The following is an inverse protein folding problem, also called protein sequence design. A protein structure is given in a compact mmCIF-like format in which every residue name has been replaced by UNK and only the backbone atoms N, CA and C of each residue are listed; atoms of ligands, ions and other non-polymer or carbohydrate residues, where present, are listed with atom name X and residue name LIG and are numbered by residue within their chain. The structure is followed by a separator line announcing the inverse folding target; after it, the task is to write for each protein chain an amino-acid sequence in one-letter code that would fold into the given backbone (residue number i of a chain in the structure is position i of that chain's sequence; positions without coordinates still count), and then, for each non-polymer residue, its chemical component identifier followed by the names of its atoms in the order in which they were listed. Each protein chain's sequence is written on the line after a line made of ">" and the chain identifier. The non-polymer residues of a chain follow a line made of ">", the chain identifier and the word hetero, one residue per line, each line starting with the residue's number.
data_IF_851571111144
#
_entry.id   IF_851571111144
#
_cell.length_a   1.000
_cell.length_b   1.000
_cell.length_c   1.000
_cell.angle_alpha   90.00
_cell.angle_beta   90.00
_cell.angle_gamma   90.00
#
_symmetry.space_group_name_H-M   'P 1'
#
loop_
_entity.id
_entity.type
_entity.pdbx_description
1 polymer ?
#
# COMPACT_ATOMS: atom_id res chain seq x y z
N UNK A 1 -13.86 36.51 14.68
CA UNK A 1 -13.92 35.25 14.13
C UNK A 1 -12.66 34.72 14.40
N UNK A 2 -12.18 34.20 15.02
CA UNK A 2 -11.49 32.96 15.32
C UNK A 2 -11.13 31.86 14.22
N UNK A 3 -10.36 31.99 13.49
CA UNK A 3 -9.82 30.52 12.34
C UNK A 3 -10.03 29.56 13.28
N UNK A 4 -10.41 28.51 13.78
CA UNK A 4 -10.00 27.08 14.07
C UNK A 4 -9.07 26.42 13.34
N UNK A 5 -7.79 26.49 14.12
CA UNK A 5 -6.72 25.84 13.79
C UNK A 5 -6.77 24.56 14.22
N UNK A 6 -6.90 23.83 12.93
CA UNK A 6 -7.24 22.35 12.51
C UNK A 6 -5.76 21.74 13.31
N UNK A 7 -6.08 21.46 14.86
CA UNK A 7 -4.85 20.52 14.77
C UNK A 7 -4.85 18.83 14.08
N UNK A 8 -3.96 19.23 12.89
CA UNK A 8 -3.80 17.48 12.35
C UNK A 8 -3.00 16.61 13.01
N UNK A 9 -3.79 15.39 13.09
CA UNK A 9 -3.24 14.66 14.05
C UNK A 9 -1.37 14.10 13.49
N UNK A 10 -0.88 14.13 14.72
CA UNK A 10 0.80 13.88 13.90
C UNK A 10 0.74 13.05 13.20
N UNK A 11 2.10 12.69 12.71
CA UNK A 11 2.19 11.53 11.52
C UNK A 11 2.40 10.41 12.08
N UNK A 12 1.74 9.21 11.86
CA UNK A 12 1.88 8.21 11.49
C UNK A 12 3.57 8.01 11.11
N UNK A 13 4.45 6.89 12.37
CA UNK A 13 5.72 6.74 12.16
C UNK A 13 5.66 5.39 11.42
N UNK A 14 6.14 5.03 10.61
CA UNK A 14 6.51 3.69 10.07
C UNK A 14 8.23 3.20 10.10
N UNK A 15 8.32 2.68 9.22
CA UNK A 15 9.92 1.54 8.95
C UNK A 15 9.50 1.34 7.34
N UNK A 16 10.51 2.02 6.51
CA UNK A 16 10.36 1.80 5.02
C UNK A 16 10.47 0.28 4.68
N UNK A 17 10.09 -0.12 3.71
CA UNK A 17 10.59 -1.50 2.67
C UNK A 17 10.49 -1.06 1.42
N UNK A 18 9.97 -0.20 0.71
CA UNK A 18 10.37 0.29 -0.72
C UNK A 18 10.50 1.72 -0.81
N UNK A 19 11.25 2.53 -0.60
CA UNK A 19 11.26 4.03 -1.05
C UNK A 19 10.28 4.67 -2.11
N UNK A 20 9.81 6.06 -1.76
CA UNK A 20 8.89 6.53 -2.97
C UNK A 20 8.12 7.70 -1.89
N UNK A 21 7.13 8.20 -2.33
CA UNK A 21 6.27 9.07 -2.06
C UNK A 21 5.02 9.05 -2.94
N UNK A 22 3.66 8.43 -2.46
CA UNK A 22 2.43 8.48 -2.81
C UNK A 22 1.26 8.94 -1.81
N UNK A 23 0.10 9.52 -2.95
CA UNK A 23 -1.15 9.88 -2.22
C UNK A 23 -2.34 9.17 -2.55
N UNK A 24 -3.36 9.08 -2.38
CA UNK A 24 -4.54 8.36 -2.03
C UNK A 24 -5.74 8.20 -1.47
N UNK A 25 -6.47 7.85 -1.72
CA UNK A 25 -7.49 6.72 -1.17
C UNK A 25 -7.23 5.47 -0.19
N UNK A 26 -7.29 5.76 1.00
CA UNK A 26 -7.09 4.23 1.66
C UNK A 26 -8.02 3.81 1.06
N UNK A 27 -7.66 2.28 0.73
CA UNK A 27 -8.65 0.95 0.64
C UNK A 27 -7.98 0.11 1.82
N UNK A 28 -8.77 -0.06 2.60
CA UNK A 28 -8.10 -1.27 3.28
C UNK A 28 -9.09 -2.55 3.47
N UNK A 29 -7.92 -3.73 3.56
CA UNK A 29 -8.16 -4.90 3.16
C UNK A 29 -8.42 -5.48 4.47
N UNK A 30 -10.03 -6.17 4.39
CA UNK A 30 -10.48 -6.74 5.77
C UNK A 30 -9.56 -8.26 5.89
N UNK A 31 -9.10 -8.84 4.67
CA UNK A 31 -8.24 -10.27 5.01
C UNK A 31 -6.97 -9.23 4.05
N UNK A 32 -5.81 -10.62 4.49
CA UNK A 32 -4.53 -10.83 3.78
C UNK A 32 -4.78 -10.75 2.44
N UNK A 33 -4.18 -10.13 1.33
CA UNK A 33 -4.43 -10.00 -0.16
C UNK A 33 -3.01 -11.31 -0.72
N UNK A 34 -3.68 -12.29 -1.29
CA UNK A 34 -1.98 -12.76 -2.49
C UNK A 34 -2.01 -12.52 -3.22
N UNK A 35 -1.13 -11.41 -4.30
CA UNK A 35 -0.72 -11.12 -5.66
C UNK A 35 -0.66 -12.16 -6.41
N UNK A 36 -0.36 -13.39 -6.08
CA UNK A 36 -0.61 -14.62 -6.72
C UNK A 36 -1.59 -15.29 -7.19
N UNK A 37 -2.54 -15.00 -8.28
CA UNK A 37 -3.79 -15.42 -8.43
C UNK A 37 -4.76 -14.72 -7.64
N UNK A 38 -4.53 -13.34 -6.91
CA UNK A 38 -5.83 -12.60 -6.20
C UNK A 38 -5.53 -11.22 -7.01
N UNK A 39 -4.62 -10.51 -7.31
CA UNK A 39 -4.69 -9.41 -8.48
C UNK A 39 -4.99 -9.99 -9.85
N UNK A 40 -5.41 -9.37 -10.19
CA UNK A 40 -5.06 -9.07 -12.23
C UNK A 40 -4.02 -7.97 -12.53
N UNK A 41 -3.23 -8.22 -12.78
CA UNK A 41 -2.04 -7.37 -12.85
C UNK A 41 -2.49 -6.38 -14.19
N UNK A 42 -3.81 -6.65 -15.39
CA UNK A 42 -3.76 -5.92 -16.42
C UNK A 42 -5.32 -4.84 -15.63
N UNK A 43 -5.81 -5.18 -14.70
CA UNK A 43 -6.77 -4.57 -14.49
C UNK A 43 -7.09 -3.76 -13.05
N UNK A 44 -6.24 -4.45 -12.03
CA UNK A 44 -5.65 -3.59 -10.65
C UNK A 44 -6.75 -4.57 -9.55
N UNK A 45 -7.71 -5.53 -10.27
CA UNK A 45 -9.23 -5.95 -9.59
C UNK A 45 -8.88 -6.89 -8.71
N UNK A 46 -9.22 -7.11 -7.22
CA UNK A 46 -9.09 -8.41 -6.92
C UNK A 46 -10.11 -9.39 -7.09
N UNK A 47 -9.12 -10.88 -7.62
CA UNK A 47 -9.61 -11.91 -8.95
C UNK A 47 -9.83 -12.83 -7.58
N UNK A 48 -9.38 -13.11 -5.91
CA UNK A 48 -9.19 -14.14 -5.18
C UNK A 48 -10.98 -14.12 -5.07
N UNK A 49 -11.89 -15.37 -5.30
CA UNK A 49 -12.95 -15.57 -5.46
C UNK A 49 -13.03 -15.77 -4.01
N UNK A 50 -12.39 -16.08 -2.68
CA UNK A 50 -12.51 -16.01 -1.54
C UNK A 50 -12.53 -14.98 -0.49
N UNK A 51 -12.10 -14.14 -1.21
CA UNK A 51 -11.07 -12.88 -0.40
C UNK A 51 -12.99 -12.06 -0.71
N UNK A 52 -13.38 -11.23 0.80
CA UNK A 52 -14.32 -10.48 1.24
C UNK A 52 -14.62 -9.96 -0.04
N UNK A 53 -13.68 -8.55 -0.29
CA UNK A 53 -12.98 -7.61 -1.46
C UNK A 53 -13.21 -8.14 -2.70
N UNK A 54 -13.47 -9.11 -3.17
CA UNK A 54 -13.38 -9.52 -4.97
C UNK A 54 -13.96 -8.56 -5.50
N UNK A 55 -13.48 -8.02 -6.87
CA UNK A 55 -13.89 -7.29 -7.42
C UNK A 55 -13.44 -5.63 -7.25
N UNK A 56 -13.19 -5.79 -5.96
CA UNK A 56 -12.57 -4.39 -6.05
C UNK A 56 -10.99 -4.06 -6.64
N UNK A 57 -11.19 -2.75 -7.23
CA UNK A 57 -10.18 -2.42 -8.27
C UNK A 57 -8.99 -1.26 -6.90
N UNK A 58 -7.60 -1.55 -7.20
CA UNK A 58 -6.73 -1.72 -6.37
C UNK A 58 -5.79 -0.36 -7.15
N UNK A 59 -5.93 -0.50 -7.98
CA UNK A 59 -5.24 1.12 -8.90
C UNK A 59 -5.24 2.48 -8.35
N UNK A 60 -4.10 2.82 -8.35
CA UNK A 60 -3.89 4.52 -7.21
C UNK A 60 -4.30 4.50 -6.14
N UNK A 61 -4.94 3.11 -5.25
CA UNK A 61 -5.26 3.73 -3.88
C UNK A 61 -4.36 3.74 -3.34
N UNK A 62 -4.06 4.09 -1.70
CA UNK A 62 -2.90 3.58 -1.04
C UNK A 62 -3.94 2.42 -0.22
N UNK A 63 -3.23 1.17 -0.55
CA UNK A 63 -3.73 -0.01 0.18
C UNK A 63 -3.36 -0.42 1.56
N UNK A 64 -4.21 -0.46 2.40
CA UNK A 64 -3.74 -1.04 3.31
C UNK A 64 -4.29 -2.44 3.87
N UNK A 65 -3.40 -3.11 4.46
CA UNK A 65 -3.52 -4.66 4.95
C UNK A 65 -2.63 -5.06 5.96
N UNK A 66 -2.77 -5.86 6.81
CA UNK A 66 -2.18 -6.49 8.04
C UNK A 66 -0.98 -6.84 7.57
N UNK A 67 -0.68 -7.89 6.52
CA UNK A 67 0.13 -8.44 6.02
C UNK A 67 0.09 -9.13 4.25
N UNK A 68 1.34 -9.32 3.38
CA UNK A 68 0.58 -10.43 1.98
C UNK A 68 0.57 -11.52 2.75
N UNK A 69 -0.02 -12.29 1.23
CA UNK A 69 -0.29 -13.76 1.51
C UNK A 69 0.27 -14.20 0.54
N UNK A 70 1.13 -15.70 0.91
CA UNK A 70 1.31 -16.51 -0.25
C UNK A 70 2.93 -16.88 -0.97
N UNK A 71 3.17 -16.63 -1.95
CA UNK A 71 4.78 -17.28 -1.85
C UNK A 71 5.01 -16.33 -3.19
N UNK A 72 6.77 -16.25 -2.94
CA UNK A 72 7.60 -15.58 -3.92
C UNK A 72 6.72 -14.96 -5.18
N UNK A 73 6.25 -15.77 -5.70
CA UNK A 73 5.43 -16.00 -7.43
C UNK A 73 4.67 -14.35 -7.26
N UNK A 74 4.65 -14.08 -5.90
CA UNK A 74 3.56 -12.72 -5.66
C UNK A 74 4.55 -11.23 -5.95
N UNK A 75 5.60 -11.77 -6.01
CA UNK A 75 6.60 -10.32 -6.53
C UNK A 75 6.47 -9.94 -7.69
N UNK A 76 6.28 -11.23 -8.48
CA UNK A 76 6.31 -10.46 -9.99
C UNK A 76 5.70 -10.68 -11.16
N UNK A 77 3.99 -10.82 -9.93
CA UNK A 77 2.76 -10.05 -10.09
C UNK A 77 2.83 -8.62 -9.93
N UNK A 78 3.00 -8.33 -8.57
CA UNK A 78 2.95 -6.99 -8.18
C UNK A 78 3.76 -6.27 -9.12
N UNK A 79 5.10 -6.24 -9.12
CA UNK A 79 5.61 -5.60 -10.10
C UNK A 79 5.00 -5.08 -11.73
N UNK A 80 4.17 -6.37 -12.00
CA UNK A 80 3.56 -6.26 -13.43
C UNK A 80 2.58 -5.46 -13.56
N UNK A 81 1.35 -5.35 -11.82
CA UNK A 81 0.83 -4.42 -12.17
C UNK A 81 1.58 -2.82 -11.95
N UNK A 82 2.36 -3.10 -11.16
CA UNK A 82 3.10 -1.21 -10.92
C UNK A 82 3.38 -0.98 -12.32
N UNK A 83 4.28 -2.21 -13.40
CA UNK A 83 4.65 -1.68 -14.52
C UNK A 83 3.74 -1.19 -15.88
N UNK A 84 2.27 -1.71 -15.38
CA UNK A 84 0.85 -1.47 -15.86
C UNK A 84 0.20 -0.25 -15.23
N UNK A 85 0.51 0.32 -14.60
CA UNK A 85 0.27 1.08 -13.65
C UNK A 85 -1.51 1.34 -13.08
N UNK A 86 -1.55 -0.60 -12.65
CA UNK A 86 -2.93 -1.02 -12.36
C UNK A 86 -2.39 -1.45 -10.44
N UNK A 87 -1.48 -1.15 -10.52
CA UNK A 87 -1.31 -1.18 -8.76
C UNK A 87 -1.23 -0.26 -8.09
N UNK A 88 -1.41 -0.07 -6.43
CA UNK A 88 -1.96 0.53 -5.62
C UNK A 88 -0.52 1.88 -5.71
N UNK A 89 -1.38 3.02 -5.56
CA UNK A 89 -0.31 4.13 -5.06
C UNK A 89 0.98 3.85 -4.09
N UNK A 90 0.54 3.37 -2.94
CA UNK A 90 0.57 3.09 -1.72
C UNK A 90 0.89 1.63 -0.99
N UNK A 91 1.70 1.45 -0.19
CA UNK A 91 1.08 -0.05 0.41
C UNK A 91 1.67 0.67 1.74
N UNK A 92 0.94 0.02 2.55
CA UNK A 92 0.96 0.18 4.05
C UNK A 92 0.68 -0.65 4.81
N UNK A 93 1.60 -1.59 5.44
CA UNK A 93 1.38 -2.83 6.23
C UNK A 93 1.52 -2.61 8.00
N UNK A 94 0.94 -3.61 8.21
CA UNK A 94 1.17 -3.95 10.04
C UNK A 94 2.44 -5.03 10.53
N UNK A 95 2.57 -6.03 9.07
CA UNK A 95 3.80 -6.07 9.44
C UNK A 95 4.29 -6.89 8.10
N UNK A 96 5.84 -6.52 7.98
CA UNK A 96 6.78 -6.34 6.56
C UNK A 96 6.59 -7.78 6.24
N UNK A 97 6.79 -7.80 4.99
CA UNK A 97 6.18 -8.91 3.80
C UNK A 97 7.42 -8.73 3.10
N UNK A 98 8.22 -9.53 2.36
CA UNK A 98 9.45 -9.18 2.14
C UNK A 98 9.13 -9.71 0.21
N UNK A 99 8.27 -10.66 0.15
CA UNK A 99 8.15 -10.44 -1.78
C UNK A 99 6.90 -9.65 -1.89
N UNK A 100 6.35 -8.74 -1.20
CA UNK A 100 5.38 -7.17 -1.35
C UNK A 100 6.86 -6.11 -1.97
N UNK A 101 7.62 -6.20 -0.93
CA UNK A 101 8.87 -5.57 -0.60
C UNK A 101 9.83 -5.71 -1.99
N UNK A 102 10.14 -7.17 -2.21
CA UNK A 102 10.93 -7.29 -4.00
C UNK A 102 9.86 -6.49 -4.71
N UNK A 103 8.46 -6.82 -4.97
CA UNK A 103 7.62 -6.81 -5.97
C UNK A 103 7.92 -5.29 -6.38
N UNK A 104 7.96 -4.08 -5.31
CA UNK A 104 8.15 -2.69 -5.73
C UNK A 104 9.54 -2.50 -5.98
N UNK A 105 10.62 -3.05 -5.25
CA UNK A 105 11.72 -2.99 -5.61
C UNK A 105 12.27 -3.30 -7.05
N UNK A 106 11.69 -4.54 -7.67
CA UNK A 106 11.73 -4.78 -8.99
C UNK A 106 11.44 -3.83 -9.72
N UNK A 107 10.37 -3.16 -9.72
CA UNK A 107 9.44 -2.28 -10.19
C UNK A 107 10.55 -1.16 -10.16
N UNK A 108 11.36 -0.39 -9.03
CA UNK A 108 11.98 0.35 -8.93
C UNK A 108 13.39 0.13 -10.06
N UNK A 109 13.52 -0.98 -9.90
CA UNK A 109 14.93 -1.04 -10.03
C UNK A 109 14.79 -1.11 -12.15
N UNK A 110 13.82 -2.39 -12.40
CA UNK A 110 13.77 -2.35 -14.11
C UNK A 110 12.45 -1.24 -14.81
N UNK A 111 11.86 -0.81 -14.06
CA UNK A 111 10.69 -0.42 -14.56
C UNK A 111 11.38 1.38 -14.16
N UNK A 112 11.63 2.12 -13.54
CA UNK A 112 11.86 2.98 -12.51
C UNK A 112 10.73 3.80 -11.97
N UNK A 113 9.39 3.12 -11.66
CA UNK A 113 8.72 3.65 -10.76
C UNK A 113 8.52 2.94 -9.59
N UNK A 114 8.27 4.20 -8.82
CA UNK A 114 8.31 3.77 -7.45
C UNK A 114 6.97 3.85 -6.59
N UNK A 115 6.96 2.48 -5.95
CA UNK A 115 5.95 2.97 -5.10
C UNK A 115 6.37 2.48 -3.80
N UNK A 116 6.01 3.31 -2.66
CA UNK A 116 6.39 3.51 -1.40
C UNK A 116 5.81 2.12 -0.64
N UNK A 117 6.76 1.00 0.15
CA UNK A 117 5.46 -0.24 0.95
C UNK A 117 6.51 0.20 1.59
N UNK A 118 5.56 0.71 3.29
CA UNK A 118 6.08 0.52 4.32
C UNK A 118 5.49 0.23 5.74
N UNK A 119 5.83 -0.39 6.70
CA UNK A 119 5.97 -0.90 7.77
C UNK A 119 5.52 -0.41 9.28
N UNK A 120 4.11 0.25 9.39
CA UNK A 120 3.66 0.96 10.78
C UNK A 120 3.33 0.20 11.87
N UNK A 121 2.96 0.35 12.99
CA UNK A 121 2.78 -0.12 14.32
C UNK A 121 0.76 -0.50 13.71
N UNK A 122 0.90 -1.88 14.55
CA UNK A 122 -0.30 -2.36 14.42
C UNK A 122 -1.71 -1.17 15.54
N UNK A 123 -1.25 -0.46 16.20
CA UNK A 123 -2.25 0.41 16.54
C UNK A 123 -2.59 1.74 15.94
N UNK A 124 -1.29 1.82 15.25
CA UNK A 124 -1.79 3.12 14.35
C UNK A 124 -2.22 2.28 12.90
N UNK A 125 -2.11 1.16 12.52
CA UNK A 125 -2.57 0.44 11.32
C UNK A 125 -4.10 0.79 11.50
N UNK A 126 -4.77 0.40 12.97
CA UNK A 126 -6.02 0.43 13.17
C UNK A 126 -6.55 1.64 12.62
N UNK A 127 -6.21 3.02 12.69
CA UNK A 127 -6.66 4.42 12.44
C UNK A 127 -7.13 4.35 11.04
N UNK A 128 -6.07 3.83 9.91
CA UNK A 128 -6.26 4.08 8.39
C UNK A 128 -7.50 3.31 8.38
N UNK A 129 -8.52 4.20 7.90
CA UNK A 129 -9.74 3.76 7.33
C UNK A 129 -10.23 4.07 5.77
N UNK A 130 -10.78 3.16 5.17
CA UNK A 130 -11.15 3.05 3.74
C UNK A 130 -11.94 4.39 3.42
N UNK A 131 -11.62 5.08 2.25
CA UNK A 131 -12.19 6.61 2.19
C UNK A 131 -11.78 7.65 2.70
N UNK A 132 -10.39 7.46 3.59
CA UNK A 132 -9.24 8.49 3.75
C UNK A 132 -8.64 8.79 3.07
N UNK A 133 -8.56 10.07 2.37
CA UNK A 133 -7.30 10.92 1.59
C UNK A 133 -5.80 10.86 2.44
N UNK A 134 -4.68 9.90 2.01
CA UNK A 134 -3.34 9.95 2.99
C UNK A 134 -2.42 10.20 1.99
N UNK A 135 -1.57 11.02 2.48
CA UNK A 135 0.01 10.83 2.01
C UNK A 135 1.03 9.87 2.76
N UNK A 136 1.20 8.82 2.27
CA UNK A 136 2.60 8.13 2.73
C UNK A 136 4.13 8.73 1.62
N UNK A 137 5.54 9.03 2.70
CA UNK A 137 6.24 9.53 2.23
C UNK A 137 7.55 8.77 2.91
N UNK A 138 8.48 8.30 2.51
CA UNK A 138 9.80 7.91 3.02
C UNK A 138 10.74 8.58 2.90
N UNK A 139 11.91 8.30 4.05
CA UNK A 139 13.12 9.25 3.65
C UNK A 139 13.99 8.45 4.89
N UNK A 140 15.32 8.66 4.88
CA UNK A 140 16.09 8.49 5.62
C UNK A 140 16.44 7.84 7.21
N UNK A 141 15.36 8.05 7.47
CA UNK A 141 14.76 8.16 8.99
C UNK A 141 13.87 7.10 9.29
N UNK A 142 12.97 6.91 8.25
CA UNK A 142 11.91 5.81 8.04
C UNK A 142 10.48 6.43 6.86
N UNK A 143 9.21 6.37 7.66
CA UNK A 143 8.20 6.68 6.70
C UNK A 143 7.15 6.92 7.81
N UNK A 144 6.45 8.07 7.14
CA UNK A 144 5.38 8.78 7.36
C UNK A 144 4.42 8.50 6.65
N UNK A 145 3.19 8.44 7.74
CA UNK A 145 1.50 8.58 6.99
C UNK A 145 1.08 9.63 7.68
N UNK A 146 0.15 10.53 6.74
CA UNK A 146 -0.50 11.43 7.44
C UNK A 146 -1.72 11.89 6.23
N UNK A 147 -2.93 11.75 7.08
CA UNK A 147 -4.24 12.59 6.16
C UNK A 147 -3.57 13.76 5.21
N UNK A 148 -3.85 13.62 3.90
CA UNK A 148 -3.98 14.61 2.97
C UNK A 148 -4.79 15.86 2.96
#
# INVERSE_FOLDING_TARGET
>A
MGTAVSVQPPPIKGRTLSPGSAEGMVLRLDEPLSFWGGLDAETGEITDRRHPQVGVNLAGAVLVMERGRGSSSGSSVLAEAIRNGTAPAAIVMAVGDEIVALGAIVADEIYQIKVPVVVIDPGDHGRLVTGQQIRVATSVDGATVHAA
#
